data_IF_051823595589
#
_entry.id   IF_051823595589
#
_cell.length_a   1.000
_cell.length_b   1.000
_cell.length_c   1.000
_cell.angle_alpha   90.00
_cell.angle_beta   90.00
_cell.angle_gamma   90.00
#
_symmetry.space_group_name_H-M   'P 1'
#
loop_
_entity.id
_entity.type
_entity.pdbx_description
1 polymer ?
#
# COMPACT_ATOMS: atom_id res chain seq x y z
N UNK A 1 17.80 32.15 17.55
CA UNK A 1 16.19 31.13 17.95
C UNK A 1 16.29 30.66 16.55
N UNK A 2 16.72 28.82 16.87
CA UNK A 2 17.14 28.65 14.87
C UNK A 2 15.54 27.26 15.11
N UNK A 3 15.19 27.32 13.95
CA UNK A 3 14.98 26.25 13.51
C UNK A 3 14.53 25.92 11.77
N UNK A 4 15.65 25.12 11.75
CA UNK A 4 15.65 24.44 10.39
C UNK A 4 14.98 23.82 9.40
N UNK A 5 14.20 23.76 9.50
CA UNK A 5 13.84 22.59 8.11
C UNK A 5 14.69 21.29 7.96
N UNK A 6 14.51 20.14 8.49
CA UNK A 6 15.25 19.21 8.13
C UNK A 6 14.32 18.00 7.44
N UNK A 7 13.14 18.23 7.06
CA UNK A 7 12.19 17.44 7.03
C UNK A 7 12.18 17.09 4.56
N UNK A 8 12.35 18.49 4.38
CA UNK A 8 12.61 18.69 3.04
C UNK A 8 14.02 18.25 1.97
N UNK A 9 15.45 17.74 2.96
CA UNK A 9 16.10 17.66 2.40
C UNK A 9 16.22 16.20 1.95
N UNK A 10 15.44 14.92 2.81
CA UNK A 10 15.99 13.62 2.45
C UNK A 10 15.45 13.31 1.48
N UNK A 11 13.90 14.11 1.16
CA UNK A 11 13.23 13.58 -0.76
C UNK A 11 14.24 13.90 -1.50
N UNK A 12 14.78 14.98 -1.86
CA UNK A 12 15.45 15.39 -2.65
C UNK A 12 16.97 14.76 -2.69
N UNK A 13 17.40 14.09 -1.53
CA UNK A 13 18.79 13.13 -1.56
C UNK A 13 18.36 11.74 -2.62
N UNK A 14 17.34 11.01 -2.12
CA UNK A 14 16.92 9.44 -2.85
C UNK A 14 16.70 9.48 -4.52
N UNK A 15 16.11 10.84 -5.02
CA UNK A 15 16.19 11.38 -6.03
C UNK A 15 17.23 11.47 -6.78
N UNK A 16 17.92 12.19 -6.63
CA UNK A 16 19.30 12.70 -7.08
C UNK A 16 20.47 10.84 -6.83
N UNK A 17 20.66 10.39 -5.90
CA UNK A 17 21.47 9.42 -5.86
C UNK A 17 20.82 7.94 -6.95
N UNK A 18 20.15 8.43 -7.38
CA UNK A 18 18.75 7.10 -8.67
C UNK A 18 19.18 7.91 -9.70
N UNK A 19 19.91 9.20 -10.14
CA UNK A 19 20.19 9.45 -11.23
C UNK A 19 21.22 9.78 -11.93
N UNK A 20 22.01 9.76 -10.62
CA UNK A 20 23.79 9.40 -10.31
C UNK A 20 23.75 7.86 -10.61
N UNK A 21 23.09 7.02 -10.22
CA UNK A 21 23.53 6.20 -10.59
C UNK A 21 23.63 5.28 -11.92
N UNK A 22 22.41 6.06 -13.00
CA UNK A 22 21.80 5.85 -14.69
C UNK A 22 23.05 6.42 -15.37
N UNK A 23 23.89 7.45 -14.54
CA UNK A 23 25.19 7.98 -15.41
C UNK A 23 26.46 7.35 -15.23
N UNK A 24 26.12 6.54 -14.65
CA UNK A 24 27.71 6.05 -14.02
C UNK A 24 28.02 5.30 -14.71
N UNK A 25 26.62 4.37 -14.98
CA UNK A 25 27.24 2.77 -15.43
C UNK A 25 27.20 2.57 -16.91
N UNK A 26 26.53 3.79 -17.66
CA UNK A 26 27.68 4.38 -19.16
C UNK A 26 28.43 5.06 -19.38
N UNK A 27 29.45 5.12 -18.40
CA UNK A 27 30.49 5.95 -18.43
C UNK A 27 31.62 5.13 -18.47
N UNK A 28 32.05 4.05 -18.08
CA UNK A 28 32.78 2.69 -17.93
C UNK A 28 33.00 1.65 -18.48
N UNK A 29 32.59 1.19 -19.68
CA UNK A 29 32.35 0.26 -20.40
C UNK A 29 33.13 0.60 -21.77
N UNK A 30 33.45 2.18 -21.91
CA UNK A 30 34.24 1.99 -23.09
C UNK A 30 35.90 2.81 -23.27
N UNK A 31 35.88 2.58 -22.01
CA UNK A 31 37.68 3.02 -21.83
C UNK A 31 38.58 2.01 -21.41
N UNK A 32 39.09 0.90 -22.41
CA UNK A 32 40.00 -0.40 -22.42
C UNK A 32 41.34 0.80 -21.59
N UNK A 33 41.40 0.48 -19.97
CA UNK A 33 42.68 0.87 -19.23
C UNK A 33 42.12 -0.06 -17.62
N UNK A 34 42.21 -1.26 -17.49
CA UNK A 34 42.68 -2.09 -16.29
C UNK A 34 43.64 -2.45 -16.26
N UNK A 35 44.01 -1.28 -15.26
CA UNK A 35 45.48 -1.68 -14.47
C UNK A 35 45.64 -0.86 -13.63
N UNK A 36 45.31 -1.24 -11.89
CA UNK A 36 45.95 -0.91 -10.87
C UNK A 36 45.09 0.54 -10.48
N UNK A 37 43.91 0.48 -10.03
CA UNK A 37 43.80 0.38 -8.43
C UNK A 37 43.16 0.02 -7.75
N UNK A 38 43.84 -0.83 -6.64
CA UNK A 38 43.48 -1.79 -5.79
C UNK A 38 42.43 -1.09 -4.37
N UNK A 39 41.19 -0.87 -4.83
CA UNK A 39 40.20 -0.43 -4.31
C UNK A 39 39.75 -1.06 -2.88
N UNK A 40 39.89 -0.51 -2.21
CA UNK A 40 39.69 -1.96 -0.55
C UNK A 40 38.36 -1.67 -0.12
N UNK A 41 37.36 -1.00 -1.07
CA UNK A 41 35.72 -0.61 -0.92
C UNK A 41 34.96 -1.75 -1.26
N UNK A 42 35.37 -3.25 -1.87
CA UNK A 42 35.33 -4.10 -2.73
C UNK A 42 35.21 -5.36 -2.26
N UNK A 43 35.38 -5.48 -0.86
CA UNK A 43 34.71 -6.80 0.03
C UNK A 43 33.76 -6.50 1.01
N UNK A 44 33.33 -5.72 0.82
CA UNK A 44 31.52 -6.45 1.60
C UNK A 44 30.23 -6.09 0.93
N UNK A 45 30.57 -7.06 -0.25
CA UNK A 45 28.90 -7.05 -1.29
C UNK A 45 28.69 -8.18 -2.00
N UNK A 46 28.55 -9.19 -0.72
CA UNK A 46 27.70 -10.12 -0.37
C UNK A 46 26.37 -10.53 0.22
N UNK A 47 25.89 -9.19 0.13
CA UNK A 47 24.45 -9.36 0.93
C UNK A 47 23.74 -8.38 0.66
N UNK A 48 23.98 -7.42 -0.78
CA UNK A 48 23.04 -7.34 -1.36
C UNK A 48 21.73 -7.85 -2.27
N UNK A 49 20.49 -8.45 -1.28
CA UNK A 49 19.58 -8.45 -1.50
C UNK A 49 18.79 -7.27 -2.37
N UNK A 50 18.65 -7.85 -3.83
CA UNK A 50 17.86 -6.83 -4.36
C UNK A 50 17.10 -5.97 -3.56
N UNK A 51 16.60 -5.15 -4.00
CA UNK A 51 15.22 -4.48 -2.89
C UNK A 51 14.13 -5.11 -3.47
N UNK A 52 13.92 -5.85 -3.03
CA UNK A 52 12.26 -6.74 -3.27
C UNK A 52 11.23 -5.38 -3.47
N UNK A 53 10.93 -4.97 -4.78
CA UNK A 53 9.84 -4.06 -4.53
C UNK A 53 9.20 -5.01 -5.42
N UNK A 54 8.69 -6.15 -4.29
CA UNK A 54 7.75 -7.19 -4.41
C UNK A 54 6.52 -6.35 -4.02
N UNK A 55 5.08 -5.87 -4.66
CA UNK A 55 3.95 -5.28 -3.78
C UNK A 55 3.64 -6.44 -3.12
N UNK A 56 3.23 -6.13 -1.59
CA UNK A 56 2.60 -6.60 -0.64
C UNK A 56 1.92 -7.54 -1.19
N UNK A 57 1.67 -8.62 -0.96
CA UNK A 57 0.65 -9.64 -1.50
C UNK A 57 -0.36 -10.50 -0.16
N UNK A 58 -1.54 -9.31 0.02
CA UNK A 58 -2.61 -9.82 0.97
C UNK A 58 -3.40 -10.52 0.19
N UNK A 59 -3.76 -12.04 0.91
CA UNK A 59 -4.35 -12.91 0.23
C UNK A 59 -5.47 -13.51 1.10
N UNK A 60 -6.33 -14.36 0.89
CA UNK A 60 -7.04 -14.90 1.45
C UNK A 60 -8.48 -13.63 2.27
N UNK A 61 -9.65 -13.95 3.36
CA UNK A 61 -10.63 -14.02 3.95
C UNK A 61 -10.58 -14.20 5.40
N UNK A 62 -10.62 -13.16 6.31
CA UNK A 62 -10.28 -13.70 8.35
C UNK A 62 -11.21 -12.57 8.86
N UNK A 63 -11.83 -13.55 9.64
CA UNK A 63 -13.25 -13.25 10.77
C UNK A 63 -12.48 -12.84 11.45
N UNK A 64 -12.25 -11.48 12.08
CA UNK A 64 -12.21 -11.03 13.77
C UNK A 64 -13.04 -10.41 14.32
N UNK A 65 -13.08 -10.15 16.08
CA UNK A 65 -13.80 -9.29 16.33
C UNK A 65 -13.32 -7.89 16.66
N UNK A 66 -14.43 -7.38 16.55
CA UNK A 66 -13.38 -5.93 17.20
C UNK A 66 -13.53 -6.02 18.52
N UNK A 67 -12.96 -5.25 18.98
CA UNK A 67 -13.36 -5.04 20.40
C UNK A 67 -13.89 -3.68 21.10
N UNK A 68 -14.06 -3.49 21.71
CA UNK A 68 -14.87 -2.31 22.74
C UNK A 68 -14.74 -0.97 22.31
N UNK A 69 -12.95 -0.92 22.18
CA UNK A 69 -12.31 0.30 21.83
C UNK A 69 -12.39 0.99 20.17
N UNK A 70 -12.81 -0.05 19.75
CA UNK A 70 -12.60 -0.05 17.62
C UNK A 70 -11.19 -0.49 17.40
N UNK A 71 -11.29 -1.47 18.09
CA UNK A 71 -9.62 -1.99 17.33
C UNK A 71 -9.66 -3.31 17.02
N UNK A 72 -9.15 -3.50 15.97
CA UNK A 72 -9.49 -4.83 15.15
C UNK A 72 -7.75 -5.43 15.18
N UNK A 73 -7.83 -7.12 15.29
CA UNK A 73 -6.37 -8.10 15.32
C UNK A 73 -6.27 -7.96 13.70
N UNK A 74 -5.31 -7.92 13.03
CA UNK A 74 -4.50 -7.87 12.10
C UNK A 74 -3.92 -9.51 11.80
N UNK A 75 -4.57 -10.21 10.86
CA UNK A 75 -4.21 -11.44 10.13
C UNK A 75 -2.24 -11.95 10.44
N UNK A 76 -1.92 -12.80 11.22
CA UNK A 76 -0.58 -12.59 11.15
C UNK A 76 -0.04 -12.51 9.77
N UNK A 77 -0.60 -13.38 8.92
CA UNK A 77 -0.60 -13.16 7.21
C UNK A 77 -0.03 -11.55 6.76
N UNK A 78 -0.81 -10.62 7.02
CA UNK A 78 -1.12 -9.28 6.88
C UNK A 78 0.11 -8.70 7.59
N UNK A 79 0.34 -9.04 8.78
CA UNK A 79 1.13 -8.28 9.78
C UNK A 79 2.90 -8.34 9.23
N UNK A 80 2.90 -9.35 8.59
CA UNK A 80 4.03 -10.07 7.77
C UNK A 80 4.47 -8.84 6.49
N UNK A 81 3.28 -9.05 5.44
CA UNK A 81 3.45 -8.25 4.43
C UNK A 81 3.90 -6.64 4.95
N UNK A 82 3.15 -5.83 6.26
CA UNK A 82 2.60 -4.59 6.16
C UNK A 82 4.14 -4.10 7.22
N UNK A 83 4.80 -5.25 7.52
CA UNK A 83 6.35 -5.02 7.81
C UNK A 83 6.39 -4.11 9.13
N UNK A 84 5.19 -3.54 9.78
CA UNK A 84 5.27 -2.44 10.70
C UNK A 84 4.80 -1.21 10.76
N UNK A 85 5.35 -0.93 9.42
CA UNK A 85 5.17 0.23 8.59
C UNK A 85 3.73 0.86 9.37
N UNK A 86 3.72 2.68 9.41
CA UNK A 86 1.84 2.87 9.27
C UNK A 86 1.58 2.93 8.00
N UNK A 87 0.38 2.32 8.33
CA UNK A 87 -0.88 1.83 7.35
C UNK A 87 -1.15 3.20 7.02
N UNK A 88 -2.25 2.82 5.52
CA UNK A 88 -3.41 4.22 5.24
C UNK A 88 -4.84 3.77 5.32
N UNK A 89 -5.72 4.22 6.60
CA UNK A 89 -6.92 3.32 6.02
C UNK A 89 -7.83 4.59 5.64
N UNK A 90 -8.69 4.12 4.66
CA UNK A 90 -9.69 4.95 4.37
C UNK A 90 -10.99 4.59 3.60
N UNK A 91 -11.62 5.49 3.37
CA UNK A 91 -12.54 4.34 2.40
C UNK A 91 -12.42 3.67 1.20
N UNK A 92 -13.21 2.44 0.92
CA UNK A 92 -13.56 2.03 -0.23
C UNK A 92 -14.16 2.86 -1.54
N UNK A 93 -14.43 2.44 -2.53
CA UNK A 93 -14.64 3.31 -3.70
C UNK A 93 -16.26 3.00 -4.41
N UNK A 94 -16.42 1.59 -3.92
CA UNK A 94 -17.78 1.54 -4.46
C UNK A 94 -18.81 1.30 -3.35
N UNK A 95 -18.25 0.10 -2.70
CA UNK A 95 -19.88 -0.72 -1.71
C UNK A 95 -18.99 0.20 -0.41
N UNK A 96 -19.76 -0.05 0.84
CA UNK A 96 -19.15 0.77 1.70
C UNK A 96 -18.31 -0.66 3.03
N UNK A 97 -17.20 -0.45 2.67
CA UNK A 97 -16.01 -0.98 3.27
C UNK A 97 -14.63 -0.15 3.37
N UNK A 98 -13.86 -0.39 4.12
CA UNK A 98 -12.33 0.28 4.24
C UNK A 98 -11.79 -0.43 3.63
N UNK A 99 -10.67 0.22 2.89
CA UNK A 99 -9.52 -0.12 2.30
C UNK A 99 -7.91 0.49 3.49
N UNK A 100 -6.83 -0.73 3.51
CA UNK A 100 -5.70 -0.48 4.67
C UNK A 100 -4.70 -0.43 3.28
N UNK A 101 -4.13 0.16 3.18
CA UNK A 101 -3.17 0.48 2.06
C UNK A 101 -1.32 0.92 3.20
N UNK A 102 -0.72 -0.39 2.25
CA UNK A 102 0.67 -0.32 2.85
C UNK A 102 1.09 1.03 2.38
N UNK A 103 2.37 1.44 2.55
CA UNK A 103 3.37 2.74 2.42
C UNK A 103 3.53 3.04 0.40
N UNK A 104 4.11 1.66 0.38
CA UNK A 104 4.41 1.45 -1.05
C UNK A 104 3.33 2.01 -1.61
N UNK A 105 1.94 1.25 -1.64
CA UNK A 105 0.78 1.19 -2.00
C UNK A 105 0.32 3.22 -2.32
N UNK A 106 0.13 3.38 -0.81
CA UNK A 106 -0.25 4.70 -0.90
C UNK A 106 0.20 5.69 -1.43
N UNK A 107 1.81 5.82 -1.37
CA UNK A 107 2.59 6.83 -1.88
C UNK A 107 2.25 6.45 -3.40
N UNK A 108 1.85 5.52 -4.24
CA UNK A 108 1.77 5.20 -5.93
C UNK A 108 0.27 6.13 -5.67
N UNK A 109 -0.61 6.07 -5.19
CA UNK A 109 -2.07 6.34 -4.91
C UNK A 109 -1.75 7.85 -5.12
N UNK A 110 -1.12 8.59 -3.85
CA UNK A 110 -1.04 9.98 -3.56
C UNK A 110 -0.84 10.78 -5.04
N UNK A 111 0.23 10.20 -5.77
CA UNK A 111 0.71 10.43 -7.23
C UNK A 111 -0.10 10.64 -8.22
N UNK A 112 -0.59 9.66 -7.93
CA UNK A 112 -2.51 9.87 -9.01
C UNK A 112 -3.23 11.05 -8.73
N UNK A 113 -3.45 11.22 -7.66
CA UNK A 113 -4.49 11.84 -6.77
C UNK A 113 -3.92 13.48 -7.15
N UNK A 114 -2.39 13.49 -6.79
CA UNK A 114 -2.14 14.95 -6.85
C UNK A 114 -2.29 15.22 -8.60
N UNK A 115 -1.55 14.59 -9.41
CA UNK A 115 -1.84 14.63 -10.52
C UNK A 115 -4.05 14.95 -11.18
N UNK A 116 -4.66 14.20 -10.86
CA UNK A 116 -5.93 14.08 -10.79
C UNK A 116 -6.36 15.81 -10.75
N UNK A 117 -5.57 16.26 -9.02
CA UNK A 117 -5.89 17.61 -8.61
C UNK A 117 -5.17 18.67 -9.35
N UNK A 118 -4.85 18.20 -10.15
CA UNK A 118 -3.90 19.39 -11.02
C UNK A 118 -4.54 19.59 -12.51
N UNK A 119 -5.15 18.62 -13.35
CA UNK A 119 -5.51 18.38 -14.66
C UNK A 119 -7.36 17.99 -14.70
N UNK A 120 -7.58 18.00 -13.42
CA UNK A 120 -8.83 17.83 -13.23
C UNK A 120 -9.91 18.80 -11.94
N UNK A 121 -10.67 19.75 -12.32
CA UNK A 121 -10.76 20.59 -11.36
C UNK A 121 -12.14 20.65 -11.12
N UNK A 122 -12.93 20.09 -11.49
CA UNK A 122 -13.88 19.46 -11.24
C UNK A 122 -14.22 18.35 -9.96
N UNK A 123 -12.84 17.62 -10.54
CA UNK A 123 -12.76 16.40 -8.97
C UNK A 123 -12.06 16.77 -8.26
N UNK A 124 -10.93 17.71 -8.49
CA UNK A 124 -10.09 18.51 -6.99
C UNK A 124 -11.32 18.37 -5.78
N UNK A 125 -12.54 18.87 -6.11
CA UNK A 125 -13.27 18.78 -4.61
C UNK A 125 -13.68 17.28 -3.78
N UNK A 126 -13.50 16.12 -4.78
CA UNK A 126 -13.95 15.07 -4.68
C UNK A 126 -12.74 14.39 -3.84
N UNK A 127 -11.10 14.38 -4.47
CA UNK A 127 -9.98 14.15 -3.55
C UNK A 127 -9.78 14.36 -2.53
N UNK A 128 -10.43 16.10 -2.03
CA UNK A 128 -10.47 16.55 -1.06
C UNK A 128 -11.61 15.74 0.35
N UNK A 129 -12.15 15.21 -0.66
CA UNK A 129 -13.24 14.54 0.43
C UNK A 129 -12.91 13.06 0.69
N UNK A 130 -11.80 12.60 -0.04
CA UNK A 130 -11.28 11.01 0.00
C UNK A 130 -10.27 11.40 0.82
N UNK A 131 -9.38 12.35 1.14
CA UNK A 131 -8.14 12.42 1.45
C UNK A 131 -8.50 12.88 3.00
N UNK A 132 -9.45 13.65 3.25
CA UNK A 132 -9.88 14.13 4.83
C UNK A 132 -10.37 12.56 5.47
N UNK A 133 -10.88 11.66 4.83
CA UNK A 133 -11.56 10.37 5.64
C UNK A 133 -10.06 9.21 5.06
N UNK A 134 -9.31 10.10 5.03
CA UNK A 134 -7.95 8.96 5.26
C UNK A 134 -6.99 9.05 6.52
N UNK A 135 -6.51 7.82 7.27
CA UNK A 135 -6.14 8.26 8.53
C UNK A 135 -4.96 7.36 8.45
N UNK A 136 -3.86 7.77 9.28
CA UNK A 136 -2.60 6.45 9.69
C UNK A 136 -2.60 6.21 10.77
N UNK A 137 -2.47 5.09 10.77
CA UNK A 137 -2.79 3.64 11.78
C UNK A 137 -1.70 3.21 11.55
N UNK A 138 -1.10 2.83 13.05
CA UNK A 138 -0.03 1.41 13.04
C UNK A 138 -0.55 0.39 14.12
N UNK A 139 -0.03 -0.98 13.85
CA UNK A 139 -0.63 -2.05 14.59
C UNK A 139 0.15 -1.62 15.93
N UNK A 140 -0.58 -2.16 17.01
CA UNK A 140 0.02 -1.96 18.31
C UNK A 140 1.16 -3.75 18.73
N UNK A 141 1.42 -3.52 19.64
CA UNK A 141 2.35 -4.45 19.86
C UNK A 141 1.49 -6.14 19.83
N UNK A 142 0.48 -5.94 19.80
CA UNK A 142 -0.42 -7.16 19.82
C UNK A 142 -0.90 -7.41 18.35
N UNK A 143 -0.43 -6.18 17.20
CA UNK A 143 -0.36 -6.51 15.97
C UNK A 143 -2.30 -6.16 15.57
N UNK A 144 -2.91 -5.19 16.35
CA UNK A 144 -3.86 -4.79 16.39
C UNK A 144 -4.24 -2.99 15.59
N UNK A 145 -5.06 -2.56 15.12
CA UNK A 145 -4.94 -1.20 14.45
C UNK A 145 -6.62 -0.74 15.02
N UNK A 146 -6.52 0.71 15.18
CA UNK A 146 -7.40 1.52 15.63
C UNK A 146 -8.54 1.52 14.35
N UNK A 147 -9.75 1.42 14.41
CA UNK A 147 -10.60 1.83 13.55
C UNK A 147 -11.23 3.48 14.22
N UNK A 148 -10.81 4.33 13.36
CA UNK A 148 -11.78 5.71 14.06
C UNK A 148 -13.48 5.22 13.74
N UNK A 149 -13.96 5.82 14.70
CA UNK A 149 -15.66 5.94 14.67
C UNK A 149 -15.56 6.42 13.37
N UNK A 150 -15.80 7.63 12.89
CA UNK A 150 -16.42 7.64 11.49
C UNK A 150 -16.21 6.62 10.41
N UNK A 151 -14.73 6.47 10.43
CA UNK A 151 -14.73 5.29 9.22
C UNK A 151 -15.73 4.03 9.82
N UNK A 152 -16.10 3.60 11.02
CA UNK A 152 -16.68 2.22 11.33
C UNK A 152 -17.95 2.41 11.29
N UNK A 153 -18.08 4.05 11.44
CA UNK A 153 -19.80 4.00 10.72
C UNK A 153 -20.13 4.08 9.77
N UNK A 154 -19.28 4.74 8.50
CA UNK A 154 -19.42 4.67 7.46
C UNK A 154 -19.41 3.72 6.28
N UNK A 155 -18.33 2.20 6.81
CA UNK A 155 -18.28 1.13 6.48
C UNK A 155 -19.42 0.26 7.27
N UNK A 156 -20.84 0.28 8.18
CA UNK A 156 -21.05 -0.27 8.97
C UNK A 156 -20.32 -1.53 9.78
N UNK A 157 -19.32 -0.81 10.10
CA UNK A 157 -18.92 -2.13 11.11
C UNK A 157 -18.70 -1.93 12.28
N UNK A 158 -19.68 -3.39 13.06
CA UNK A 158 -19.91 -3.75 14.18
C UNK A 158 -19.69 -4.43 14.70
N UNK A 159 -19.36 -5.21 15.88
CA UNK A 159 -18.56 -6.16 16.35
C UNK A 159 -18.20 -7.37 15.11
N UNK A 160 -18.43 -8.42 14.64
CA UNK A 160 -17.20 -8.75 13.73
C UNK A 160 -16.66 -8.45 12.14
N UNK A 161 -15.64 -8.34 12.01
CA UNK A 161 -15.21 -7.34 10.78
C UNK A 161 -14.96 -8.82 9.72
N UNK A 162 -15.04 -8.58 8.35
CA UNK A 162 -14.43 -9.22 7.35
C UNK A 162 -12.96 -8.44 7.40
N UNK A 163 -11.62 -8.83 7.22
CA UNK A 163 -10.33 -8.54 6.43
C UNK A 163 -10.40 -9.92 5.33
N UNK A 164 -10.20 -8.92 4.03
CA UNK A 164 -9.78 -9.55 2.62
C UNK A 164 -8.29 -9.01 1.98
N UNK A 165 -8.13 -9.78 1.72
CA UNK A 165 -6.50 -9.22 1.30
C UNK A 165 -6.76 -9.89 0.00
N UNK A 166 -6.84 -7.70 -0.77
CA UNK A 166 -7.09 -7.74 -1.92
C UNK A 166 -6.09 -7.43 -3.00
N UNK A 167 -4.31 -8.65 -2.69
CA UNK A 167 -3.40 -8.26 -3.71
C UNK A 167 -2.84 -7.16 -2.89
N UNK A 168 -2.50 -5.63 -3.29
CA UNK A 168 -1.88 -4.90 -2.69
C UNK A 168 -2.48 -4.12 -1.64
N UNK A 169 -3.85 -4.54 -1.15
CA UNK A 169 -4.60 -3.58 0.09
C UNK A 169 -4.78 -4.68 1.31
N UNK A 170 -5.66 -4.42 1.80
CA UNK A 170 -6.49 -5.14 2.47
C UNK A 170 -7.87 -4.61 3.36
N UNK A 171 -8.89 -4.77 2.66
CA UNK A 171 -10.20 -4.43 2.60
C UNK A 171 -11.34 -4.91 3.95
N UNK A 172 -12.05 -3.87 4.94
CA UNK A 172 -12.19 -4.42 5.90
C UNK A 172 -13.78 -3.78 5.65
N UNK A 173 -14.65 -5.58 6.12
CA UNK A 173 -15.79 -5.31 5.98
C UNK A 173 -16.83 -5.77 6.69
N UNK A 174 -18.34 -5.06 6.67
CA UNK A 174 -19.23 -5.68 7.56
C UNK A 174 -19.44 -7.26 6.71
N UNK A 175 -19.78 -8.59 7.23
CA UNK A 175 -19.11 -9.81 6.82
C UNK A 175 -20.92 -10.12 5.82
N UNK A 176 -21.93 -9.65 6.03
CA UNK A 176 -23.23 -10.00 5.65
C UNK A 176 -22.83 -9.13 3.78
N UNK A 177 -22.22 -8.11 4.14
CA UNK A 177 -22.17 -6.87 3.05
C UNK A 177 -20.71 -7.71 1.85
N UNK A 178 -19.68 -7.97 2.48
CA UNK A 178 -19.00 -8.98 1.83
C UNK A 178 -19.31 -10.39 1.22
N UNK A 179 -20.14 -11.33 1.93
CA UNK A 179 -20.76 -12.26 1.31
C UNK A 179 -21.51 -12.04 0.06
N UNK A 180 -22.08 -10.92 0.31
CA UNK A 180 -23.81 -10.34 -0.86
C UNK A 180 -22.85 -9.30 -2.64
N UNK A 181 -21.58 -8.96 -1.63
CA UNK A 181 -21.00 -7.97 -2.58
C UNK A 181 -19.79 -8.85 -3.54
N UNK A 182 -19.06 -9.45 -2.45
CA UNK A 182 -17.43 -10.14 -2.84
C UNK A 182 -17.74 -11.79 -3.24
N UNK A 183 -18.68 -12.18 -2.35
CA UNK A 183 -18.99 -14.26 -2.66
C UNK A 183 -19.73 -14.33 -3.20
N UNK A 184 -21.29 -13.41 -3.55
CA UNK A 184 -21.99 -13.43 -4.83
C UNK A 184 -21.59 -13.81 -5.91
N UNK A 185 -21.60 -15.26 -6.67
CA UNK A 185 -21.29 -15.76 -8.09
C UNK A 185 -22.84 -15.55 -8.70
N UNK A 186 -23.07 -14.66 -9.21
CA UNK A 186 -24.32 -14.78 -10.51
C UNK A 186 -23.81 -15.70 -11.77
N UNK A 187 -25.05 -15.74 -12.22
CA UNK A 187 -24.49 -16.37 -13.59
C UNK A 187 -23.52 -15.23 -14.51
N UNK A 188 -23.89 -14.09 -14.52
CA UNK A 188 -22.87 -13.07 -15.21
C UNK A 188 -21.62 -13.21 -14.73
N UNK A 189 -21.23 -13.66 -13.70
CA UNK A 189 -19.92 -13.91 -12.95
C UNK A 189 -19.12 -15.14 -13.25
N UNK A 190 -20.13 -15.90 -13.39
CA UNK A 190 -18.93 -17.25 -14.08
C UNK A 190 -18.94 -17.17 -15.50
N UNK A 191 -19.69 -16.43 -15.93
CA UNK A 191 -19.18 -15.86 -17.54
C UNK A 191 -17.79 -15.18 -17.79
N UNK A 192 -18.06 -14.34 -16.88
CA UNK A 192 -16.65 -13.32 -16.53
C UNK A 192 -15.43 -13.47 -16.05
N UNK A 193 -15.56 -14.80 -15.29
CA UNK A 193 -14.77 -15.42 -14.17
C UNK A 193 -14.29 -16.82 -15.64
N UNK A 194 -14.61 -16.72 -16.61
CA UNK A 194 -14.60 -18.12 -17.59
C UNK A 194 -13.65 -17.11 -18.93
N UNK A 195 -14.12 -15.76 -18.65
CA UNK A 195 -13.28 -14.82 -19.60
C UNK A 195 -12.10 -14.40 -19.07
N UNK A 196 -12.05 -13.97 -17.73
CA UNK A 196 -11.15 -13.79 -16.96
C UNK A 196 -9.70 -14.97 -16.75
N UNK A 197 -10.35 -16.46 -16.26
CA UNK A 197 -9.24 -17.65 -16.41
C UNK A 197 -8.57 -17.25 -17.86
N UNK A 198 -9.51 -17.48 -19.01
CA UNK A 198 -8.79 -17.50 -20.44
C UNK A 198 -7.66 -16.55 -20.91
N UNK A 199 -7.93 -15.46 -20.07
CA UNK A 199 -7.33 -14.06 -20.39
C UNK A 199 -6.05 -13.92 -19.34
N UNK A 200 -5.41 -14.82 -18.67
CA UNK A 200 -4.67 -15.41 -17.81
C UNK A 200 -3.80 -16.25 -17.58
N UNK A 201 -4.41 -17.23 -18.57
CA UNK A 201 -3.44 -18.76 -18.64
C UNK A 201 -3.22 -18.58 -20.40
N UNK A 202 -3.43 -17.32 -20.87
CA UNK A 202 -3.04 -16.69 -21.87
C UNK A 202 -1.80 -16.28 -22.72
#
# INVERSE_FOLDING_TARGET
FLWKDTSLKAFAAFGWLGRLRRNLETSFLDSGLASHISCPLLTTLSHFHPLRTTVPGFLGAYEHQMDEKGRIALPAAFRKEAEGDPLVLMHGWDDPHLTLLPPPVWSQLLERLMEVRRTDAPMANAVRRLLAEATEVTPDKQGRILVPAPLQAAASLAGAVTLHGNIDRVELWNPDRFKTSVQRVGEEDRDALARFKTRLLL
#
